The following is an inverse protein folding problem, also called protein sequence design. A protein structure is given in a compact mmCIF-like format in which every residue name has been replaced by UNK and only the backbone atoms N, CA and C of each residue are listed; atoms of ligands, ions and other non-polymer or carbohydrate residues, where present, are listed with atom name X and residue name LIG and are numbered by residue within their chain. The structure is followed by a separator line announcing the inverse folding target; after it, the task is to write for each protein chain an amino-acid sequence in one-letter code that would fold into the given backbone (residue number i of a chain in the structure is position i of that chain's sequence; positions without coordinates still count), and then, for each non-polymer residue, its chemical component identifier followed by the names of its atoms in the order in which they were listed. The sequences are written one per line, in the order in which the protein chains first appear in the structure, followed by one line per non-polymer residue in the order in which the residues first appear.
data_IF_726566640287
#
_entry.id   IF_726566640287
#
_cell.length_a   1.000
_cell.length_b   1.000
_cell.length_c   1.000
_cell.angle_alpha   90.00
_cell.angle_beta   90.00
_cell.angle_gamma   90.00
#
_symmetry.space_group_name_H-M   'P 1'
#
loop_
_entity.id
_entity.type
_entity.pdbx_description
1 polymer ?
#
# COMPACT_ATOMS: atom_id res chain seq x y z
N UNK A 1 -26.20 -6.17 9.36
CA UNK A 1 -27.55 -6.26 8.13
C UNK A 1 -27.58 -5.63 6.94
N UNK A 2 -27.00 -5.66 5.51
CA UNK A 2 -27.24 -4.67 4.46
C UNK A 2 -28.97 -4.66 4.46
N UNK A 3 -29.32 -2.90 4.31
CA UNK A 3 -30.62 -2.72 4.08
C UNK A 3 -30.45 -2.44 2.28
N UNK A 4 -31.62 -2.49 1.37
CA UNK A 4 -31.36 -2.55 -0.12
C UNK A 4 -32.51 -1.09 -0.11
N UNK A 5 -32.28 -0.25 -1.06
CA UNK A 5 -33.30 0.79 -1.21
C UNK A 5 -33.35 0.76 -3.03
N UNK A 6 -34.26 0.93 -3.12
CA UNK A 6 -35.26 1.27 -3.99
C UNK A 6 -34.59 2.10 -4.84
N UNK A 7 -33.22 2.23 -5.34
CA UNK A 7 -32.81 3.42 -5.89
C UNK A 7 -31.38 2.30 -6.27
N UNK A 8 -30.88 2.25 -8.11
CA UNK A 8 -29.70 1.59 -8.45
C UNK A 8 -28.31 2.24 -7.74
N UNK A 9 -28.07 1.65 -7.56
CA UNK A 9 -26.03 1.89 -7.32
C UNK A 9 -25.87 2.79 -8.33
N UNK A 10 -25.96 2.87 -9.49
CA UNK A 10 -25.48 4.10 -10.32
C UNK A 10 -25.87 5.52 -9.84
N UNK A 11 -27.59 5.66 -9.86
CA UNK A 11 -28.27 6.67 -9.63
C UNK A 11 -27.97 7.22 -8.18
N UNK A 12 -27.54 6.48 -7.49
CA UNK A 12 -27.05 6.57 -5.98
C UNK A 12 -25.47 7.29 -6.24
N UNK A 13 -24.96 6.87 -6.60
CA UNK A 13 -23.82 7.66 -6.48
C UNK A 13 -23.65 8.81 -7.61
N UNK A 14 -24.38 8.79 -8.65
CA UNK A 14 -24.45 10.40 -9.24
C UNK A 14 -25.00 11.23 -8.33
N UNK A 15 -26.52 11.08 -7.72
CA UNK A 15 -26.69 11.92 -6.07
C UNK A 15 -25.85 12.04 -5.55
N UNK A 16 -24.32 11.59 -4.89
CA UNK A 16 -23.30 11.39 -3.82
C UNK A 16 -22.62 12.02 -4.90
N UNK A 17 -22.31 12.20 -5.72
CA UNK A 17 -21.42 13.01 -6.06
C UNK A 17 -22.18 15.19 -6.87
N UNK A 18 -23.19 14.56 -7.10
CA UNK A 18 -24.02 15.90 -6.63
C UNK A 18 -24.15 16.97 -5.85
N UNK A 19 -23.91 15.97 -4.40
CA UNK A 19 -23.74 16.46 -3.24
C UNK A 19 -22.85 16.94 -3.23
N UNK A 20 -21.65 16.34 -3.49
CA UNK A 20 -19.89 16.80 -2.96
C UNK A 20 -19.79 17.93 -3.38
N UNK A 21 -20.09 18.02 -4.79
CA UNK A 21 -19.91 18.98 -6.04
C UNK A 21 -20.72 20.49 -5.42
N UNK A 22 -22.22 20.05 -4.58
CA UNK A 22 -22.94 21.24 -4.20
C UNK A 22 -22.63 21.75 -3.01
N UNK A 23 -22.10 21.24 -1.82
CA UNK A 23 -21.63 21.30 -1.05
C UNK A 23 -19.93 21.94 -0.60
N UNK A 24 -19.14 21.29 -1.51
CA UNK A 24 -17.53 21.25 -1.14
C UNK A 24 -17.26 22.29 -2.43
N UNK A 25 -16.47 23.63 -1.63
CA UNK A 25 -15.95 24.78 -2.51
C UNK A 25 -14.58 24.01 -3.41
N UNK A 26 -14.29 22.87 -2.63
CA UNK A 26 -12.86 22.58 -3.46
C UNK A 26 -13.06 21.12 -3.40
N UNK A 27 -13.03 19.60 -4.14
CA UNK A 27 -12.77 18.49 -4.68
C UNK A 27 -11.70 18.38 -5.23
N UNK A 28 -11.46 17.26 -4.68
CA UNK A 28 -10.21 16.60 -5.32
C UNK A 28 -10.42 14.98 -5.43
N UNK A 29 -9.54 14.25 -6.42
CA UNK A 29 -10.24 12.64 -6.43
C UNK A 29 -8.97 12.38 -6.14
N UNK A 30 -8.33 11.14 -5.22
CA UNK A 30 -7.57 10.69 -5.14
C UNK A 30 -7.22 9.45 -6.16
N UNK A 31 -6.33 9.54 -7.17
CA UNK A 31 -6.28 8.32 -8.06
C UNK A 31 -5.16 7.25 -8.25
N UNK A 32 -5.43 6.06 -7.93
CA UNK A 32 -4.37 4.94 -8.26
C UNK A 32 -4.36 4.25 -9.66
N UNK A 33 -4.95 4.64 -10.58
CA UNK A 33 -4.90 3.86 -12.00
C UNK A 33 -5.73 2.82 -11.67
N UNK A 34 -6.68 1.98 -10.69
CA UNK A 34 -7.11 1.15 -10.51
C UNK A 34 -8.27 1.19 -11.26
N UNK A 35 -9.57 0.11 -11.50
CA UNK A 35 -10.64 0.11 -12.14
C UNK A 35 -11.49 0.82 -11.27
N UNK A 36 -11.50 0.62 -9.90
CA UNK A 36 -12.68 1.34 -8.75
C UNK A 36 -12.37 3.25 -9.12
N UNK A 37 -11.41 3.36 -8.66
CA UNK A 37 -10.48 4.79 -8.90
C UNK A 37 -11.25 5.45 -10.51
N UNK A 38 -10.89 4.70 -11.64
CA UNK A 38 -10.91 5.30 -12.67
C UNK A 38 -12.35 5.29 -12.67
N UNK A 39 -13.40 4.17 -12.88
CA UNK A 39 -15.20 4.45 -12.54
C UNK A 39 -15.15 5.96 -11.79
N UNK A 40 -15.11 6.05 -10.43
CA UNK A 40 -15.32 7.03 -10.07
C UNK A 40 -15.05 8.33 -10.98
N UNK A 41 -13.85 8.51 -11.06
CA UNK A 41 -13.11 9.95 -11.57
C UNK A 41 -14.29 10.24 -13.31
N UNK A 42 -14.23 8.81 -13.77
CA UNK A 42 -14.96 9.22 -14.51
C UNK A 42 -16.22 9.45 -14.91
N UNK A 43 -17.18 8.94 -14.06
CA UNK A 43 -18.32 9.62 -13.35
C UNK A 43 -18.37 10.61 -12.91
N UNK A 44 -17.28 11.58 -11.84
CA UNK A 44 -17.16 12.63 -11.56
C UNK A 44 -17.08 13.76 -12.17
N UNK A 45 -16.32 13.36 -13.61
CA UNK A 45 -16.02 14.31 -14.77
C UNK A 45 -17.55 14.63 -15.36
N UNK A 46 -18.56 13.40 -15.80
CA UNK A 46 -19.78 13.17 -16.26
C UNK A 46 -20.65 14.28 -15.78
N UNK A 47 -20.51 14.41 -14.34
CA UNK A 47 -21.70 14.75 -12.91
C UNK A 47 -20.69 16.67 -12.95
N UNK A 48 -19.49 16.58 -13.04
CA UNK A 48 -18.96 18.05 -13.30
C UNK A 48 -19.38 18.84 -14.19
N UNK A 49 -19.08 18.04 -15.26
CA UNK A 49 -19.52 18.51 -16.36
C UNK A 49 -21.08 19.06 -16.89
N UNK A 50 -21.83 18.39 -16.01
CA UNK A 50 -23.32 18.71 -16.23
C UNK A 50 -23.77 20.22 -15.05
N UNK A 51 -22.79 20.02 -14.12
CA UNK A 51 -23.34 20.93 -13.05
C UNK A 51 -22.04 22.24 -13.43
N UNK A 52 -21.62 22.52 -14.61
CA UNK A 52 -20.21 23.37 -15.11
C UNK A 52 -19.09 23.50 -14.05
N UNK A 53 -19.07 22.25 -13.17
CA UNK A 53 -18.09 22.45 -11.77
C UNK A 53 -16.61 22.04 -12.33
N UNK A 54 -15.98 21.56 -11.49
CA UNK A 54 -14.27 21.07 -12.11
C UNK A 54 -13.79 20.61 -10.60
N UNK A 55 -12.87 19.91 -10.83
CA UNK A 55 -11.99 19.38 -9.68
C UNK A 55 -10.67 19.12 -9.90
N UNK A 56 -9.70 18.87 -8.80
CA UNK A 56 -8.71 18.66 -8.98
C UNK A 56 -8.17 16.64 -8.72
N UNK A 57 -6.99 16.18 -9.19
CA UNK A 57 -6.74 15.10 -9.03
C UNK A 57 -5.57 14.85 -8.68
N UNK A 58 -5.24 14.14 -7.61
CA UNK A 58 -3.94 13.77 -7.16
C UNK A 58 -3.70 12.52 -7.22
N UNK A 59 -2.71 11.97 -7.79
CA UNK A 59 -1.81 11.05 -8.46
C UNK A 59 -0.59 10.54 -7.29
N UNK A 60 -0.49 9.40 -6.85
CA UNK A 60 1.10 9.33 -5.77
C UNK A 60 1.26 7.88 -6.79
N UNK A 61 2.42 8.23 -7.78
CA UNK A 61 2.57 7.22 -8.99
C UNK A 61 3.78 6.69 -7.95
N UNK A 62 3.69 5.31 -8.07
CA UNK A 62 4.58 3.83 -7.52
C UNK A 62 5.80 3.83 -8.99
N UNK A 63 6.82 3.86 -8.44
CA UNK A 63 7.60 3.54 -9.78
C UNK A 63 7.73 2.06 -10.20
N UNK A 64 7.28 0.88 -9.92
CA UNK A 64 6.88 0.55 -9.98
C UNK A 64 5.81 -0.08 -10.91
N UNK A 65 4.99 0.65 -11.18
CA UNK A 65 3.35 0.66 -11.81
C UNK A 65 3.64 0.03 -13.14
N UNK A 66 2.65 -0.84 -13.85
CA UNK A 66 2.34 -1.21 -15.05
C UNK A 66 2.45 -0.06 -16.25
N UNK A 67 3.06 -0.38 -17.48
CA UNK A 67 3.02 0.32 -18.09
C UNK A 67 1.22 0.92 -19.11
N UNK A 68 0.34 -0.30 -18.85
CA UNK A 68 -1.02 0.40 -19.09
C UNK A 68 -1.51 0.75 -17.80
N UNK A 69 -0.94 0.92 -16.50
CA UNK A 69 -1.49 2.00 -15.73
C UNK A 69 -1.35 2.80 -16.30
N UNK A 70 0.21 3.93 -16.15
CA UNK A 70 0.39 4.60 -16.50
C UNK A 70 0.00 5.73 -17.56
N UNK A 71 -0.21 4.66 -19.06
CA UNK A 71 -1.03 4.72 -20.11
C UNK A 71 -2.68 5.60 -19.70
N UNK A 72 -3.29 4.83 -18.81
CA UNK A 72 -4.20 4.96 -18.30
C UNK A 72 -4.18 6.07 -17.54
N UNK A 73 -3.50 6.36 -16.66
CA UNK A 73 -3.71 7.87 -15.85
C UNK A 73 -3.32 9.25 -16.72
N UNK A 74 -2.98 8.76 -17.91
CA UNK A 74 -2.73 9.99 -19.03
C UNK A 74 -3.92 10.05 -19.91
N UNK A 75 -4.76 9.20 -19.93
CA UNK A 75 -5.94 9.51 -20.49
C UNK A 75 -6.81 10.21 -19.05
N UNK A 76 -6.88 9.67 -17.60
CA UNK A 76 -7.71 9.94 -17.14
C UNK A 76 -8.01 11.77 -16.85
N UNK A 77 -5.88 12.24 -16.76
CA UNK A 77 -5.75 13.15 -16.77
C UNK A 77 -6.53 14.37 -17.64
N UNK A 78 -6.82 14.04 -18.62
CA UNK A 78 -7.30 14.84 -19.70
C UNK A 78 -8.50 14.74 -20.15
N UNK A 79 -9.72 14.76 -19.05
CA UNK A 79 -10.57 14.60 -18.61
C UNK A 79 -11.24 16.23 -18.42
N UNK A 80 -11.92 16.32 -18.93
CA UNK A 80 -12.46 17.74 -18.96
C UNK A 80 -12.72 19.04 -17.93
N UNK A 81 -13.15 17.81 -17.05
CA UNK A 81 -13.29 18.44 -15.72
C UNK A 81 -12.12 18.64 -14.22
N UNK A 82 -11.11 17.85 -14.80
CA UNK A 82 -9.96 18.22 -14.42
C UNK A 82 -9.30 19.40 -14.08
N UNK A 83 -9.27 20.36 -13.09
CA UNK A 83 -8.71 21.35 -13.31
C UNK A 83 -6.96 21.82 -12.99
N UNK A 84 -6.64 20.72 -12.00
CA UNK A 84 -5.11 21.37 -11.69
C UNK A 84 -5.12 18.97 -11.35
N UNK A 85 -3.81 18.62 -11.81
CA UNK A 85 -3.00 17.78 -11.79
C UNK A 85 -2.13 17.64 -10.56
N UNK A 86 -2.12 16.84 -9.37
CA UNK A 86 -0.66 17.05 -8.67
C UNK A 86 -0.24 15.06 -8.81
N UNK A 87 0.61 15.15 -9.69
CA UNK A 87 1.43 13.89 -9.70
C UNK A 87 2.29 13.62 -9.43
N UNK A 88 2.60 13.19 -8.21
CA UNK A 88 3.85 12.98 -6.95
C UNK A 88 4.73 11.92 -8.16
N UNK A 89 6.12 11.78 -7.86
CA UNK A 89 6.43 10.71 -7.87
C UNK A 89 7.59 11.29 -7.13
N UNK A 90 7.50 10.99 -5.80
CA UNK A 90 8.67 11.16 -5.15
C UNK A 90 9.34 10.01 -4.25
N UNK A 91 10.20 10.33 -3.65
CA UNK A 91 10.97 9.16 -3.15
C UNK A 91 10.02 8.62 -1.47
N UNK A 92 10.11 7.59 -1.61
CA UNK A 92 9.47 7.04 -0.21
C UNK A 92 9.19 5.75 -0.11
N UNK A 93 9.55 4.93 1.09
CA UNK A 93 9.65 3.82 1.69
C UNK A 93 8.03 2.97 1.56
N UNK A 94 8.87 1.47 0.96
CA UNK A 94 7.62 0.39 0.92
C UNK A 94 8.06 -0.89 1.24
N UNK A 95 7.10 -1.44 2.00
CA UNK A 95 7.62 -2.79 2.55
C UNK A 95 7.91 -3.71 1.39
N UNK A 96 8.83 -4.43 1.56
CA UNK A 96 9.33 -5.85 0.66
C UNK A 96 9.00 -7.02 1.31
N UNK A 97 8.16 -7.42 1.79
CA UNK A 97 8.12 -8.98 2.40
C UNK A 97 8.60 -10.40 1.39
N UNK A 98 9.18 -9.88 0.40
CA UNK A 98 9.77 -11.01 -0.96
C UNK A 98 11.66 -11.21 -0.47
N UNK A 99 11.88 -10.19 0.53
CA UNK A 99 13.71 -10.67 1.25
C UNK A 99 13.66 -10.20 2.20
N UNK A 100 14.36 -10.86 3.09
CA UNK A 100 15.49 -10.26 4.17
C UNK A 100 16.34 -9.32 4.47
N UNK A 101 16.81 -9.16 2.90
CA UNK A 101 18.17 -8.41 2.87
C UNK A 101 17.43 -7.35 2.22
N UNK A 102 16.52 -6.99 2.28
CA UNK A 102 15.85 -5.37 1.68
C UNK A 102 13.92 -5.53 2.43
N UNK A 103 14.31 -5.66 3.66
CA UNK A 103 12.68 -5.72 3.79
C UNK A 103 11.53 -4.24 3.46
N UNK A 104 12.69 -3.01 3.14
CA UNK A 104 12.11 -2.16 2.61
C UNK A 104 12.80 -2.05 0.76
N UNK A 105 11.81 -1.00 0.57
CA UNK A 105 12.36 -0.28 -1.04
C UNK A 105 12.25 0.88 -1.05
N UNK A 106 13.18 1.93 -1.67
CA UNK A 106 12.64 3.52 -1.53
C UNK A 106 12.39 3.41 -3.03
N UNK A 107 11.28 3.63 -3.49
CA UNK A 107 10.53 4.15 -4.92
C UNK A 107 10.98 5.23 -5.16
N UNK A 108 11.21 5.95 -6.55
CA UNK A 108 11.78 6.98 -6.86
C UNK A 108 13.15 7.61 -6.49
N UNK A 109 13.98 6.68 -5.76
CA UNK A 109 15.41 7.25 -5.01
C UNK A 109 16.19 7.59 -6.07
N UNK A 110 16.84 8.72 -6.02
CA UNK A 110 17.48 9.58 -7.20
C UNK A 110 18.75 8.88 -7.12
N UNK A 111 19.26 8.49 -6.16
CA UNK A 111 20.54 7.94 -5.75
C UNK A 111 20.62 6.04 -6.41
N UNK A 112 19.42 5.68 -6.99
CA UNK A 112 19.77 4.63 -8.04
C UNK A 112 18.72 4.92 -8.72
N UNK A 113 18.78 5.73 -9.96
CA UNK A 113 17.61 6.24 -10.74
C UNK A 113 18.03 5.26 -11.77
N UNK A 114 19.33 5.02 -12.52
CA UNK A 114 19.69 3.37 -13.21
C UNK A 114 19.02 2.46 -13.13
N UNK A 115 18.52 2.04 -12.11
CA UNK A 115 18.04 1.05 -11.86
C UNK A 115 16.23 1.28 -11.70
N UNK A 116 15.89 2.30 -11.62
CA UNK A 116 14.39 2.76 -11.58
C UNK A 116 14.02 1.68 -12.87
N UNK A 117 12.68 1.42 -12.71
CA UNK A 117 11.87 0.25 -13.75
C UNK A 117 11.24 1.16 -14.62
N UNK A 118 11.41 2.54 -14.49
CA UNK A 118 10.76 3.37 -15.86
C UNK A 118 11.14 4.75 -15.21
N UNK A 119 10.97 5.66 -16.66
CA UNK A 119 11.15 7.18 -16.63
C UNK A 119 9.96 7.68 -15.86
N UNK A 120 10.43 8.48 -15.21
CA UNK A 120 9.83 9.69 -14.76
C UNK A 120 8.54 9.93 -15.31
N UNK A 121 7.38 10.33 -15.56
CA UNK A 121 6.76 11.20 -16.37
C UNK A 121 7.17 12.78 -16.19
N UNK A 122 6.68 13.06 -17.37
CA UNK A 122 7.30 14.62 -17.46
C UNK A 122 6.62 15.92 -16.75
N UNK A 123 5.69 15.58 -16.73
CA UNK A 123 4.69 16.70 -15.61
C UNK A 123 4.91 16.16 -14.28
N UNK A 124 5.13 15.03 -13.94
CA UNK A 124 5.22 14.52 -12.36
C UNK A 124 5.96 15.86 -11.76
N UNK A 125 5.32 15.57 -10.43
CA UNK A 125 6.11 17.26 -9.15
C UNK A 125 7.36 15.57 -8.39
N UNK A 126 8.55 16.28 -8.80
CA UNK A 126 9.58 15.07 -8.01
C UNK A 126 10.01 15.91 -6.86
N UNK A 127 11.03 15.73 -6.38
CA UNK A 127 11.49 15.90 -5.28
C UNK A 127 12.19 17.35 -4.92
N UNK A 128 12.06 17.84 -6.40
CA UNK A 128 13.19 18.84 -6.69
C UNK A 128 12.12 19.84 -6.96
N UNK A 129 10.85 19.62 -7.13
CA UNK A 129 9.70 20.45 -7.41
C UNK A 129 8.97 21.07 -6.20
N UNK A 130 9.23 20.52 -5.29
CA UNK A 130 8.46 20.87 -4.27
C UNK A 130 9.13 22.39 -3.59
N UNK A 131 7.80 23.24 -3.25
CA UNK A 131 8.36 24.35 -2.46
C UNK A 131 8.26 24.37 -0.99
N UNK A 132 8.80 25.23 -0.62
CA UNK A 132 8.83 24.83 1.03
C UNK A 132 7.84 24.53 2.25
N UNK A 133 6.53 24.77 1.49
CA UNK A 133 5.73 24.45 2.56
C UNK A 133 4.84 22.61 2.19
N UNK A 134 5.36 22.38 0.70
CA UNK A 134 4.90 20.74 0.08
C UNK A 134 6.48 20.14 1.11
N UNK A 135 7.31 20.80 0.79
CA UNK A 135 8.85 20.26 1.36
C UNK A 135 8.36 20.10 2.76
N UNK A 136 7.76 20.83 3.67
CA UNK A 136 7.74 20.59 5.07
C UNK A 136 6.86 19.16 5.17
N UNK A 137 5.65 19.13 4.37
CA UNK A 137 4.65 18.33 4.27
C UNK A 137 5.30 17.02 4.28
N UNK A 138 6.58 16.77 3.22
CA UNK A 138 6.94 15.81 2.66
C UNK A 138 8.17 15.06 3.74
N UNK A 139 8.60 15.95 4.54
CA UNK A 139 9.35 15.83 5.61
C UNK A 139 8.47 15.28 6.75
N UNK A 140 7.49 16.01 6.94
CA UNK A 140 6.69 15.43 8.57
C UNK A 140 5.61 14.04 8.05
N UNK A 141 5.68 13.61 6.75
CA UNK A 141 5.62 12.16 6.25
C UNK A 141 6.60 11.17 6.81
N UNK A 142 7.70 11.59 7.12
CA UNK A 142 8.80 10.72 7.53
C UNK A 142 8.73 9.87 6.55
N UNK A 143 8.99 10.01 4.93
CA UNK A 143 9.18 8.84 3.98
C UNK A 143 8.43 7.58 3.95
N UNK A 144 6.78 7.56 4.49
CA UNK A 144 5.72 7.25 4.58
C UNK A 144 5.23 7.59 3.72
N UNK A 145 4.36 6.55 2.62
CA UNK A 145 3.54 7.45 1.31
C UNK A 145 1.88 7.44 2.06
N UNK A 146 1.40 6.79 2.79
CA UNK A 146 0.06 6.91 3.14
C UNK A 146 0.00 7.78 4.22
N UNK A 147 1.05 8.15 5.38
CA UNK A 147 1.41 9.60 6.07
C UNK A 147 0.96 10.76 5.45
N UNK A 148 1.95 10.71 3.96
CA UNK A 148 2.13 12.21 2.98
C UNK A 148 0.32 12.02 2.08
N UNK A 149 0.17 10.92 1.63
CA UNK A 149 -1.43 11.19 1.74
C UNK A 149 -2.58 11.52 2.28
N UNK A 150 -2.29 11.35 3.99
CA UNK A 150 -3.23 12.05 4.61
C UNK A 150 -2.51 13.08 5.07
N UNK A 151 -1.43 13.96 4.81
CA UNK A 151 -1.09 15.03 5.28
C UNK A 151 -1.24 15.86 3.84
N UNK A 152 -1.79 15.84 2.76
CA UNK A 152 -1.82 16.36 1.56
C UNK A 152 -3.36 16.70 1.91
N UNK A 153 -4.51 16.08 2.40
CA UNK A 153 -5.69 16.69 3.35
C UNK A 153 -5.56 17.97 3.73
N UNK A 154 -4.62 18.07 4.26
CA UNK A 154 -4.31 19.56 5.22
C UNK A 154 -3.95 20.62 4.83
N UNK A 155 -2.76 20.18 3.75
CA UNK A 155 -1.81 21.20 3.16
C UNK A 155 -3.08 21.75 2.02
N UNK A 156 -3.50 20.84 1.49
CA UNK A 156 -4.56 21.25 0.36
C UNK A 156 -5.38 22.41 0.42
N UNK A 157 -5.89 21.85 1.98
CA UNK A 157 -7.12 23.17 2.92
C UNK A 157 -6.56 24.15 3.21
N UNK A 158 -5.27 24.20 3.42
CA UNK A 158 -4.59 25.28 3.84
C UNK A 158 -3.93 26.24 2.94
N UNK A 159 -3.98 25.42 1.49
CA UNK A 159 -3.45 26.30 0.43
C UNK A 159 -4.83 27.36 -0.01
N UNK A 160 -6.21 26.48 -0.02
CA UNK A 160 -7.81 27.19 -0.11
C UNK A 160 -7.93 27.68 0.97
N UNK A 161 -7.02 28.22 2.11
CA UNK A 161 -7.45 29.21 3.10
C UNK A 161 -8.52 29.09 3.72
N UNK A 162 -8.33 27.03 4.16
CA UNK A 162 -9.11 26.93 5.10
C UNK A 162 -10.77 26.36 4.72
N UNK A 163 -10.91 26.71 3.28
CA UNK A 163 -12.18 26.51 3.09
C UNK A 163 -12.58 24.97 3.19
N UNK A 164 -13.88 24.59 2.71
CA UNK A 164 -14.19 23.16 2.79
C UNK A 164 -13.27 22.43 1.79
N UNK A 165 -13.07 21.57 2.51
CA UNK A 165 -12.57 20.34 1.20
C UNK A 165 -13.01 19.18 0.92
N UNK A 166 -13.16 18.41 0.21
CA UNK A 166 -13.54 16.70 -0.05
C UNK A 166 -12.55 16.13 -1.16
N UNK A 167 -12.40 14.72 -0.45
CA UNK A 167 -11.06 13.82 -1.14
C UNK A 167 -12.11 12.80 -1.58
N UNK A 168 -12.36 12.58 -2.67
CA UNK A 168 -12.95 11.48 -3.24
C UNK A 168 -11.82 10.14 -3.36
N UNK A 169 -12.15 8.89 -2.67
CA UNK A 169 -11.27 7.91 -2.68
C UNK A 169 -12.60 6.45 -3.25
N UNK A 170 -11.59 5.77 -4.43
CA UNK A 170 -12.35 4.89 -5.00
C UNK A 170 -12.29 3.48 -4.56
N UNK A 171 -12.44 3.45 -2.70
CA UNK A 171 -13.03 1.89 -2.12
C UNK A 171 -14.41 2.11 -2.07
N UNK A 172 -14.57 0.34 -2.16
CA UNK A 172 -15.95 -0.58 -2.16
C UNK A 172 -15.67 -0.97 -0.74
N UNK A 173 -16.91 -1.48 -0.46
CA UNK A 173 -17.27 -2.25 0.81
C UNK A 173 -17.40 -3.93 0.34
N UNK A 174 -17.19 -4.31 -0.82
CA UNK A 174 -17.24 -5.53 -1.10
C UNK A 174 -15.97 -6.25 -1.06
N UNK A 175 -15.03 -5.07 -0.88
CA UNK A 175 -12.97 -5.84 -1.64
C UNK A 175 -12.78 -6.38 -0.47
N UNK A 176 -12.99 -5.55 0.81
CA UNK A 176 -12.69 -6.49 2.12
C UNK A 176 -13.53 -5.91 3.65
N UNK A 177 -13.45 -6.77 4.48
CA UNK A 177 -14.46 -6.32 5.76
C UNK A 177 -13.68 -5.55 6.33
N UNK A 178 -12.47 -5.23 6.17
CA UNK A 178 -11.68 -3.77 6.74
C UNK A 178 -12.19 -2.34 5.87
N UNK A 179 -12.42 -2.44 5.02
CA UNK A 179 -13.42 -1.56 4.18
C UNK A 179 -14.65 -0.98 4.16
N UNK A 180 -15.57 -2.37 4.83
CA UNK A 180 -16.53 -2.19 4.97
C UNK A 180 -16.76 -1.60 6.60
N UNK A 181 -15.69 -1.90 6.98
CA UNK A 181 -15.82 -2.24 8.78
C UNK A 181 -15.48 -0.16 8.57
N UNK A 182 -14.68 0.16 8.27
CA UNK A 182 -14.12 1.79 7.71
C UNK A 182 -15.35 2.96 7.58
N UNK A 183 -16.17 1.84 6.78
CA UNK A 183 -17.24 3.14 5.71
C UNK A 183 -18.50 3.06 7.21
N UNK A 184 -18.69 1.31 7.58
CA UNK A 184 -19.51 1.88 8.53
C UNK A 184 -19.69 2.19 10.03
N UNK A 185 -18.55 2.42 10.16
CA UNK A 185 -17.83 3.06 11.57
C UNK A 185 -18.60 4.49 11.69
N UNK A 186 -19.78 4.45 12.44
CA UNK A 186 -20.74 6.01 12.80
C UNK A 186 -19.61 7.36 13.37
N UNK A 187 -18.74 6.59 13.75
CA UNK A 187 -17.73 7.89 14.33
C UNK A 187 -16.95 8.76 12.92
N UNK A 188 -17.03 9.67 13.26
CA UNK A 188 -16.80 10.77 11.91
C UNK A 188 -17.03 10.83 10.71
N UNK A 189 -18.31 10.30 10.64
CA UNK A 189 -19.83 10.84 10.34
C UNK A 189 -19.66 12.24 9.61
N UNK A 190 -19.96 12.83 8.28
CA UNK A 190 -20.10 14.10 7.76
C UNK A 190 -21.79 14.41 7.99
N UNK A 191 -22.44 15.04 8.89
CA UNK A 191 -23.81 14.88 8.58
C UNK A 191 -24.41 13.85 8.19
N UNK A 192 -24.40 12.68 9.14
CA UNK A 192 -24.94 11.24 8.85
C UNK A 192 -24.67 10.30 8.16
N UNK A 193 -23.92 11.36 6.98
CA UNK A 193 -24.01 10.09 5.72
C UNK A 193 -22.57 9.41 6.40
N UNK A 194 -22.90 8.07 6.02
CA UNK A 194 -21.36 6.93 6.66
C UNK A 194 -20.52 6.99 5.45
N UNK A 195 -21.02 6.87 4.27
CA UNK A 195 -20.24 7.73 2.72
C UNK A 195 -19.10 8.78 2.58
N UNK A 196 -19.30 9.53 3.93
CA UNK A 196 -18.16 11.23 4.07
C UNK A 196 -18.04 10.90 5.42
N UNK A 197 -16.59 10.95 5.41
CA UNK A 197 -15.76 10.84 7.22
C UNK A 197 -14.84 12.14 6.66
N UNK A 198 -15.13 13.45 8.32
CA UNK A 198 -14.35 13.79 8.61
C UNK A 198 -12.40 13.32 9.10
N UNK A 199 -11.89 13.68 7.91
CA UNK A 199 -10.74 13.47 8.52
C UNK A 199 -9.74 13.90 9.84
N UNK A 200 -10.43 14.95 10.67
CA UNK A 200 -10.14 15.37 12.01
C UNK A 200 -11.51 15.19 13.12
N UNK A 201 -11.39 15.10 13.99
CA UNK A 201 -12.64 15.57 14.38
C UNK A 201 -13.42 17.62 14.58
N UNK A 202 -12.05 18.39 13.91
CA UNK A 202 -12.23 19.40 13.89
C UNK A 202 -12.17 19.95 12.25
N UNK A 203 -12.90 20.40 11.74
CA UNK A 203 -12.33 20.38 10.17
C UNK A 203 -13.63 20.35 9.18
N UNK A 204 -13.71 21.12 8.30
CA UNK A 204 -14.68 20.59 7.14
C UNK A 204 -13.30 20.26 5.73
N UNK A 205 -12.56 19.30 6.51
CA UNK A 205 -11.70 18.42 5.34
C UNK A 205 -12.39 17.12 5.62
N UNK A 206 -13.15 16.58 4.55
CA UNK A 206 -13.51 15.09 4.29
C UNK A 206 -13.32 14.37 3.12
N UNK A 207 -13.26 13.03 3.82
CA UNK A 207 -13.15 11.81 2.57
C UNK A 207 -15.00 11.60 2.36
N UNK A 208 -14.52 10.80 1.07
CA UNK A 208 -15.87 10.94 0.35
C UNK A 208 -15.77 9.34 -0.32
N UNK A 209 -16.81 8.43 -0.23
CA UNK A 209 -16.63 7.10 -1.16
C UNK A 209 -17.93 6.62 -2.12
N UNK A 210 -17.85 7.21 -3.17
CA UNK A 210 -19.25 7.55 -3.79
C UNK A 210 -19.60 6.14 -4.23
N UNK A 211 -18.96 5.22 -4.58
CA UNK A 211 -19.22 3.96 -5.21
C UNK A 211 -18.77 2.84 -4.05
N UNK A 212 -19.20 3.09 -2.44
CA UNK A 212 -18.91 1.81 -1.82
C UNK A 212 -19.20 0.82 -1.43
N UNK A 213 -21.06 1.20 -2.04
CA UNK A 213 -21.69 0.02 -2.05
C UNK A 213 -21.78 -0.77 -3.63
N UNK A 214 -20.77 -0.26 -4.14
CA UNK A 214 -20.67 -0.99 -5.79
C UNK A 214 -20.11 -2.58 -5.78
N UNK A 215 -20.88 -3.14 -6.74
CA UNK A 215 -20.31 -4.66 -6.70
C UNK A 215 -19.14 -4.86 -7.79
N UNK A 216 -18.40 -5.85 -8.18
CA UNK A 216 -17.41 -5.94 -8.82
C UNK A 216 -17.85 -5.67 -10.75
N UNK A 217 -19.04 -6.10 -10.39
CA UNK A 217 -19.97 -5.99 -11.97
C UNK A 217 -20.40 -5.38 -12.20
N UNK A 218 -20.90 -4.34 -11.04
CA UNK A 218 -21.72 -2.83 -10.99
C UNK A 218 -20.10 -1.86 -11.79
N UNK A 219 -19.26 -2.24 -11.30
CA UNK A 219 -18.01 -1.24 -12.11
C UNK A 219 -18.10 -1.91 -13.22
N UNK A 220 -17.41 -3.00 -13.48
CA UNK A 220 -17.41 -3.55 -14.97
C UNK A 220 -18.54 -2.98 -16.21
N UNK A 221 -19.61 -3.22 -15.57
CA UNK A 221 -20.86 -2.70 -16.07
C UNK A 221 -20.50 -1.13 -16.69
N UNK A 222 -20.44 -0.34 -15.73
CA UNK A 222 -20.21 1.15 -15.66
C UNK A 222 -19.63 1.28 -16.91
N UNK A 223 -18.19 0.83 -17.00
CA UNK A 223 -17.29 0.98 -17.70
C UNK A 223 -17.86 0.46 -19.60
N UNK A 224 -18.16 -0.34 -19.32
CA UNK A 224 -19.26 -1.06 -20.93
C UNK A 224 -20.29 0.23 -21.16
N UNK A 225 -21.35 0.50 -20.40
CA UNK A 225 -22.45 1.25 -20.59
C UNK A 225 -22.02 2.71 -20.81
N UNK A 226 -21.04 3.28 -20.41
CA UNK A 226 -20.49 4.62 -20.81
C UNK A 226 -18.99 4.60 -21.74
N UNK A 227 -18.88 3.42 -22.13
CA UNK A 227 -17.76 3.46 -22.98
C UNK A 227 -16.58 4.32 -22.71
N UNK A 228 -16.04 4.03 -20.96
CA UNK A 228 -15.07 4.58 -20.51
C UNK A 228 -13.95 3.72 -21.04
N UNK A 229 -12.86 4.97 -20.83
CA UNK A 229 -11.87 4.45 -21.00
C UNK A 229 -10.78 3.56 -20.13
N UNK A 230 -10.67 2.46 -20.22
CA UNK A 230 -10.14 1.51 -19.17
C UNK A 230 -8.62 1.23 -19.02
N UNK A 231 -8.12 1.06 -18.01
CA UNK A 231 -6.42 0.15 -17.56
C UNK A 231 -6.48 -0.80 -18.46
N UNK A 232 -5.82 -0.64 -20.36
CA UNK A 232 -5.36 -1.90 -20.18
C UNK A 232 -5.08 -2.97 -19.76
N UNK A 233 -3.89 -3.16 -18.79
CA UNK A 233 -4.10 -3.74 -17.82
C UNK A 233 -4.85 -5.15 -17.50
N UNK A 234 -5.97 -4.62 -17.05
CA UNK A 234 -7.54 -5.40 -17.04
C UNK A 234 -7.91 -6.38 -18.28
N UNK A 235 -7.59 -6.08 -19.35
CA UNK A 235 -7.73 -6.52 -20.57
C UNK A 235 -7.15 -7.78 -21.16
N UNK A 236 -5.41 -7.41 -20.66
CA UNK A 236 -4.52 -8.71 -20.29
C UNK A 236 -4.79 -9.91 -19.47
N UNK A 237 -5.31 -9.28 -18.27
CA UNK A 237 -5.77 -10.16 -17.13
C UNK A 237 -6.85 -11.35 -17.64
N UNK A 238 -7.66 -10.24 -18.43
CA UNK A 238 -8.86 -11.20 -19.11
C UNK A 238 -8.74 -12.08 -19.51
N UNK A 239 -7.43 -11.69 -20.83
CA UNK A 239 -7.23 -12.85 -22.05
C UNK A 239 -6.34 -13.93 -20.96
N UNK A 240 -5.89 -13.94 -20.23
CA UNK A 240 -5.07 -14.60 -19.33
C UNK A 240 -6.09 -15.17 -18.42
N UNK A 241 -7.47 -15.74 -18.66
CA UNK A 241 -8.77 -16.18 -17.70
C UNK A 241 -8.69 -15.53 -16.60
N UNK A 242 -8.42 -14.54 -15.85
CA UNK A 242 -8.35 -14.13 -14.20
C UNK A 242 -9.97 -13.41 -14.10
N UNK A 243 -10.44 -13.72 -13.67
CA UNK A 243 -11.76 -13.94 -13.43
C UNK A 243 -12.12 -12.06 -12.93
N UNK A 244 -13.31 -11.15 -13.37
CA UNK A 244 -13.34 -10.21 -13.12
C UNK A 244 -13.30 -9.67 -11.41
N UNK A 245 -13.41 -10.41 -10.62
CA UNK A 245 -13.39 -10.59 -9.01
C UNK A 245 -12.32 -10.40 -8.73
N UNK A 246 -11.26 -10.74 -9.18
CA UNK A 246 -9.53 -11.48 -8.79
C UNK A 246 -8.92 -10.02 -9.22
N UNK A 247 -9.18 -9.40 -10.02
CA UNK A 247 -8.65 -8.20 -10.92
C UNK A 247 -8.52 -7.30 -9.69
N UNK A 248 -6.90 -7.13 -9.86
CA UNK A 248 -6.37 -5.62 -8.89
C UNK A 248 -5.30 -5.56 -9.51
N UNK A 249 -4.60 -4.11 -9.17
CA UNK A 249 -3.60 -3.48 -9.38
C UNK A 249 -3.12 -2.85 -7.83
N UNK A 250 -1.90 -3.50 -7.64
CA UNK A 250 -1.39 -2.73 -6.05
C UNK A 250 0.47 -2.71 -6.28
N UNK A 251 0.72 -2.03 -5.41
CA UNK A 251 2.44 -2.13 -5.47
C UNK A 251 3.05 -3.52 -5.15
N UNK A 252 3.77 -4.01 -5.88
CA UNK A 252 4.27 -5.19 -6.18
C UNK A 252 4.76 -6.58 -4.80
N UNK A 253 5.30 -5.41 -3.83
CA UNK A 253 6.42 -6.13 -2.62
C UNK A 253 6.03 -6.37 -1.29
N UNK A 254 4.53 -5.82 -0.99
CA UNK A 254 4.20 -5.80 0.57
C UNK A 254 3.59 -7.03 0.51
N UNK A 255 3.07 -7.43 1.73
CA UNK A 255 2.57 -8.71 2.18
C UNK A 255 1.09 -9.38 1.22
N UNK A 256 0.59 -8.33 0.70
CA UNK A 256 -0.62 -9.25 0.04
C UNK A 256 -0.45 -9.09 -1.26
N UNK A 257 0.61 -8.33 -1.65
CA UNK A 257 0.69 -7.66 -3.19
C UNK A 257 1.28 -8.40 -3.72
N UNK A 258 2.59 -9.13 -2.90
CA UNK A 258 3.38 -10.29 -3.24
C UNK A 258 3.20 -11.23 -4.56
N UNK A 259 1.60 -11.79 -4.04
CA UNK A 259 1.00 -12.52 -5.35
C UNK A 259 1.04 -12.18 -6.80
N UNK A 260 0.65 -10.53 -6.81
CA UNK A 260 0.78 -9.73 -7.90
C UNK A 260 1.92 -9.79 -8.37
N UNK A 261 3.21 -10.48 -7.95
CA UNK A 261 4.39 -10.56 -9.29
C UNK A 261 4.47 -11.49 -10.20
N UNK A 262 3.67 -12.56 -10.31
CA UNK A 262 3.59 -13.29 -11.19
C UNK A 262 2.73 -12.87 -12.34
N UNK A 263 1.84 -11.89 -11.81
CA UNK A 263 1.34 -11.32 -13.02
C UNK A 263 2.21 -10.51 -14.05
N UNK A 264 3.12 -9.67 -13.24
CA UNK A 264 4.04 -8.45 -14.31
C UNK A 264 4.81 -9.81 -14.70
N UNK A 265 5.46 -10.60 -14.57
CA UNK A 265 6.07 -11.24 -15.74
C UNK A 265 5.58 -11.99 -17.02
N UNK A 266 4.09 -11.94 -16.15
CA UNK A 266 3.70 -12.99 -17.44
C UNK A 266 2.76 -11.92 -18.45
N UNK A 267 2.53 -10.68 -17.96
CA UNK A 267 1.75 -9.51 -18.43
C UNK A 267 2.39 -8.40 -19.23
N UNK A 268 3.87 -8.20 -18.56
CA UNK A 268 4.72 -7.44 -19.23
C UNK A 268 6.13 -7.41 -18.72
N UNK A 269 6.71 -8.59 -19.95
CA UNK A 269 7.94 -8.98 -18.98
C UNK A 269 9.01 -8.21 -19.17
N UNK A 270 8.89 -7.41 -20.27
CA UNK A 270 9.90 -6.04 -20.23
C UNK A 270 10.06 -5.47 -19.28
N UNK A 271 9.01 -4.84 -18.11
CA UNK A 271 8.91 -3.95 -16.89
C UNK A 271 9.18 -5.14 -15.96
N UNK A 272 9.07 -6.61 -16.01
CA UNK A 272 9.04 -7.99 -15.01
C UNK A 272 10.75 -8.20 -15.34
N UNK A 273 11.31 -7.96 -16.17
CA UNK A 273 12.84 -7.78 -15.86
C UNK A 273 13.86 -6.91 -15.18
N UNK A 274 13.06 -5.54 -15.49
CA UNK A 274 13.80 -4.30 -14.59
C UNK A 274 13.12 -4.14 -12.75
N UNK A 275 11.61 -4.45 -12.85
CA UNK A 275 11.07 -5.22 -11.41
C UNK A 275 12.55 -5.99 -10.75
N UNK A 276 12.63 -6.88 -11.36
CA UNK A 276 13.41 -7.89 -10.65
C UNK A 276 14.76 -7.83 -10.67
N UNK A 277 15.63 -6.56 -11.52
CA UNK A 277 16.60 -5.87 -10.94
C UNK A 277 16.24 -4.55 -9.92
N UNK A 278 15.33 -4.48 -10.16
CA UNK A 278 15.22 -3.19 -9.13
C UNK A 278 14.50 -3.44 -7.34
N UNK A 279 14.62 -4.73 -6.91
CA UNK A 279 14.12 -4.95 -5.72
C UNK A 279 14.68 -6.58 -5.69
N UNK A 280 15.31 -6.28 -4.68
CA UNK A 280 15.76 -7.89 -4.22
C UNK A 280 14.46 -8.86 -3.84
N UNK A 281 14.68 -10.03 -4.08
CA UNK A 281 13.57 -11.44 -3.55
C UNK A 281 12.25 -10.81 -4.97
N UNK A 282 12.20 -9.85 -5.51
CA UNK A 282 10.90 -10.04 -6.73
C UNK A 282 11.21 -11.50 -7.37
N UNK A 283 11.82 -12.08 -7.62
CA UNK A 283 11.83 -13.54 -8.39
C UNK A 283 11.58 -14.28 -7.71
N UNK A 284 11.94 -14.60 -6.10
CA UNK A 284 11.53 -15.68 -5.14
C UNK A 284 10.05 -15.26 -4.82
N UNK A 285 9.99 -13.87 -4.64
CA UNK A 285 8.33 -13.98 -4.21
C UNK A 285 7.42 -14.15 -5.74
N UNK A 286 7.92 -13.96 -7.00
CA UNK A 286 6.97 -14.19 -8.10
C UNK A 286 6.97 -15.80 -8.09
N UNK A 287 8.17 -16.67 -7.85
CA UNK A 287 7.51 -18.10 -7.44
C UNK A 287 7.01 -18.80 -6.53
N UNK A 288 7.70 -18.27 -4.93
CA UNK A 288 6.86 -18.51 -4.01
C UNK A 288 5.75 -17.88 -3.26
N UNK A 289 5.60 -16.69 -3.32
CA UNK A 289 4.10 -15.98 -2.67
C UNK A 289 2.57 -16.50 -2.62
N UNK A 290 2.68 -17.84 -3.60
CA UNK A 290 1.42 -18.37 -3.45
C UNK A 290 1.73 -19.79 -2.64
N UNK A 291 2.59 -20.14 -2.10
CA UNK A 291 2.97 -21.69 -1.69
C UNK A 291 3.22 -21.41 -0.37
N UNK A 292 3.51 -22.45 0.79
CA UNK A 292 3.40 -22.67 1.84
C UNK A 292 4.75 -21.94 2.24
N UNK A 293 5.64 -21.82 1.68
CA UNK A 293 7.08 -21.57 2.29
C UNK A 293 6.62 -19.90 2.41
N UNK A 294 6.34 -19.04 1.95
CA UNK A 294 5.61 -17.72 2.20
C UNK A 294 4.22 -17.64 2.88
N UNK A 295 4.04 -18.82 3.25
CA UNK A 295 2.70 -19.04 4.03
C UNK A 295 1.71 -18.91 3.54
N UNK A 296 1.50 -18.86 2.38
CA UNK A 296 -0.03 -18.68 1.62
C UNK A 296 -1.35 -19.89 2.08
N UNK A 297 -2.09 -19.47 2.58
CA UNK A 297 -3.04 -20.28 3.40
C UNK A 297 -2.55 -21.28 3.91
N UNK A 298 -1.71 -22.00 4.31
CA UNK A 298 -1.13 -22.53 4.59
C UNK A 298 -0.18 -22.74 5.03
N UNK A 299 0.65 -22.97 6.15
CA UNK A 299 2.26 -23.30 6.46
C UNK A 299 2.42 -24.60 7.15
N UNK A 300 3.71 -25.40 6.85
CA UNK A 300 4.15 -26.72 7.04
C UNK A 300 5.83 -26.39 7.80
N UNK A 301 5.76 -27.44 8.78
CA UNK A 301 6.49 -27.65 10.03
C UNK A 301 6.99 -29.04 9.73
N UNK A 302 8.60 -29.07 9.66
CA UNK A 302 8.81 -30.36 10.09
C UNK A 302 8.50 -31.52 11.16
N UNK A 303 7.80 -32.62 10.42
CA UNK A 303 6.95 -33.45 11.87
C UNK A 303 7.47 -33.56 12.56
N UNK A 304 8.73 -33.85 13.10
CA UNK A 304 9.48 -33.92 14.51
C UNK A 304 9.41 -32.43 15.26
N UNK A 305 9.42 -31.32 14.84
CA UNK A 305 9.12 -30.15 15.66
C UNK A 305 8.05 -29.79 16.31
N UNK A 306 7.60 -29.06 17.26
CA UNK A 306 6.54 -28.26 17.83
C UNK A 306 6.47 -27.03 16.87
N UNK A 307 5.63 -26.16 16.97
CA UNK A 307 5.29 -24.94 15.79
C UNK A 307 6.08 -23.75 17.16
N UNK A 308 6.64 -24.09 18.75
CA UNK A 308 7.32 -23.47 19.06
C UNK A 308 8.73 -23.45 18.63
N UNK A 309 9.34 -24.96 18.45
CA UNK A 309 10.56 -25.06 18.29
C UNK A 309 11.02 -24.81 16.82
N UNK A 310 10.13 -24.57 15.83
CA UNK A 310 10.19 -24.37 14.72
C UNK A 310 10.28 -22.84 14.33
N UNK A 311 8.93 -22.12 15.17
CA UNK A 311 9.29 -20.71 15.25
C UNK A 311 11.16 -20.32 16.09
N UNK A 312 11.67 -20.68 16.96
CA UNK A 312 12.81 -20.74 17.42
C UNK A 312 13.89 -21.02 16.35
N UNK A 313 13.51 -22.02 15.27
CA UNK A 313 14.51 -22.42 14.74
C UNK A 313 14.62 -21.31 13.49
N UNK A 314 13.22 -20.82 12.93
CA UNK A 314 13.52 -19.56 11.64
C UNK A 314 13.97 -18.43 12.73
N UNK A 315 13.77 -18.16 13.53
CA UNK A 315 14.62 -17.21 14.22
C UNK A 315 16.04 -17.34 14.23
N UNK A 316 16.59 -18.40 14.48
CA UNK A 316 17.81 -18.36 14.76
C UNK A 316 18.64 -18.58 13.72
N UNK A 317 17.82 -18.89 12.58
CA UNK A 317 18.11 -19.38 11.01
C UNK A 317 18.41 -17.38 10.44
N UNK A 318 17.26 -16.69 10.49
CA UNK A 318 17.52 -15.40 10.40
C UNK A 318 18.94 -14.88 11.23
N UNK A 319 19.00 -14.97 12.34
CA UNK A 319 20.08 -14.98 13.00
C UNK A 319 21.78 -14.74 11.95
N UNK A 320 21.66 -16.23 11.57
CA UNK A 320 23.02 -16.77 10.81
C UNK A 320 22.69 -15.60 9.49
N UNK A 321 22.25 -14.69 9.11
CA UNK A 321 22.48 -13.53 8.08
C UNK A 321 22.25 -12.39 8.43
N UNK A 322 21.16 -12.19 9.53
CA UNK A 322 21.27 -10.73 9.93
C UNK A 322 21.17 -11.20 11.57
N UNK A 323 21.73 -10.45 12.45
CA UNK A 323 21.78 -10.02 13.94
C UNK A 323 20.81 -9.27 14.21
N UNK A 324 21.01 -7.91 13.53
CA UNK A 324 19.37 -7.61 13.49
C UNK A 324 18.41 -7.53 13.49
N UNK A 325 18.11 -8.08 12.35
CA UNK A 325 16.60 -8.60 12.26
C UNK A 325 16.43 -9.78 13.15
N UNK A 326 17.24 -10.51 13.99
CA UNK A 326 16.40 -11.75 14.24
C UNK A 326 16.23 -11.04 15.39
N UNK A 327 17.10 -9.96 16.65
CA UNK A 327 16.92 -9.27 17.55
C UNK A 327 15.72 -8.38 17.50
N UNK A 328 15.44 -7.89 16.52
CA UNK A 328 13.75 -7.01 15.89
C UNK A 328 13.00 -8.38 16.33
N UNK A 329 12.87 -9.22 15.48
CA UNK A 329 11.99 -10.51 15.53
C UNK A 329 11.61 -10.65 17.23
N UNK A 330 12.58 -11.08 17.84
CA UNK A 330 13.10 -11.81 19.27
C UNK A 330 12.04 -10.47 19.60
N UNK A 331 12.74 -9.17 20.13
CA UNK A 331 11.99 -8.23 20.41
C UNK A 331 10.97 -8.03 20.59
N UNK A 332 10.35 -8.33 19.30
CA UNK A 332 8.62 -7.89 19.60
C UNK A 332 7.97 -9.28 19.88
N UNK A 333 8.38 -10.73 19.72
CA UNK A 333 7.85 -11.96 20.32
C UNK A 333 7.93 -11.27 22.17
N UNK A 334 9.21 -11.55 22.47
CA UNK A 334 9.32 -10.90 23.91
C UNK A 334 8.27 -9.88 24.52
N UNK A 335 7.75 -8.80 23.81
CA UNK A 335 7.00 -8.07 24.12
C UNK A 335 5.73 -8.80 24.45
N UNK A 336 5.29 -9.70 23.16
CA UNK A 336 4.07 -10.12 23.02
C UNK A 336 4.07 -11.08 24.53
N UNK A 337 4.52 -11.86 24.22
CA UNK A 337 4.88 -12.55 25.85
C UNK A 337 4.82 -11.75 26.97
N UNK A 338 5.72 -11.51 27.18
CA UNK A 338 5.28 -10.12 28.81
C UNK A 338 4.14 -9.83 28.72
N UNK A 339 3.57 -9.02 28.03
CA UNK A 339 1.90 -8.88 27.66
C UNK A 339 0.87 -9.71 28.24
N UNK A 340 1.26 -11.19 27.85
CA UNK A 340 0.45 -12.13 27.93
C UNK A 340 0.30 -12.52 29.39
N UNK A 341 1.87 -12.76 29.83
CA UNK A 341 1.88 -13.03 31.26
C UNK A 341 1.71 -11.81 32.55
N UNK A 342 1.73 -10.65 31.97
CA UNK A 342 1.34 -9.62 32.73
C UNK A 342 -0.11 -9.41 33.01
N UNK A 343 -0.35 -9.62 31.63
CA UNK A 343 -2.28 -9.41 31.74
C UNK A 343 -3.15 -10.42 31.84
N UNK A 344 -2.61 -11.75 31.56
CA UNK A 344 -3.31 -12.43 31.41
C UNK A 344 -2.75 -14.09 32.46
N UNK A 345 -1.68 -13.49 33.09
CA UNK A 345 -0.96 -14.75 34.01
C UNK A 345 -0.52 -15.81 32.69
N UNK A 346 -0.29 -15.80 31.74
CA UNK A 346 0.16 -16.64 30.49
C UNK A 346 1.35 -16.83 30.53
N UNK A 347 1.98 -17.69 30.78
CA UNK A 347 3.68 -18.06 30.71
C UNK A 347 4.21 -18.40 29.15
N UNK A 348 5.24 -18.20 29.07
CA UNK A 348 5.43 -18.86 27.18
C UNK A 348 5.40 -20.15 27.18
N UNK A 349 5.51 -21.40 28.99
CA UNK A 349 5.24 -23.01 28.15
C UNK A 349 3.77 -23.03 28.11
N UNK A 350 2.50 -22.16 28.53
CA UNK A 350 1.32 -22.22 28.07
C UNK A 350 0.91 -21.57 26.81
N UNK A 351 1.90 -21.03 25.97
CA UNK A 351 1.62 -20.56 24.60
C UNK A 351 1.15 -21.51 24.05
N UNK A 352 0.11 -21.87 23.08
CA UNK A 352 -0.87 -22.74 22.84
C UNK A 352 0.16 -23.01 21.37
N UNK A 353 0.44 -24.39 20.63
CA UNK A 353 1.17 -24.13 19.77
C UNK A 353 0.39 -24.29 18.26
N UNK A 354 -0.95 -24.49 18.72
CA UNK A 354 -1.94 -24.15 17.33
C UNK A 354 -3.42 -23.51 17.61
N UNK A 355 -3.56 -22.82 17.62
CA UNK A 355 -4.92 -22.62 18.38
C UNK A 355 -6.56 -22.40 16.84
N UNK A 356 -7.74 -22.77 16.76
CA UNK A 356 -8.51 -22.68 15.99
C UNK A 356 -8.88 -21.20 15.73
N UNK A 357 -9.23 -20.70 14.39
CA UNK A 357 -10.33 -19.28 14.18
C UNK A 357 -11.36 -18.81 14.58
N UNK A 358 -12.46 -20.20 15.32
CA UNK A 358 -13.24 -19.82 16.21
C UNK A 358 -13.27 -19.78 17.81
N UNK A 359 -11.65 -20.12 18.23
CA UNK A 359 -11.31 -20.02 19.36
C UNK A 359 -11.06 -18.84 19.82
N UNK A 360 -9.63 -18.48 18.79
CA UNK A 360 -8.94 -17.23 19.53
C UNK A 360 -10.25 -15.86 19.31
N UNK A 361 -11.28 -16.16 18.88
CA UNK A 361 -12.09 -14.94 18.37
C UNK A 361 -13.02 -15.10 19.71
N UNK A 362 -13.38 -16.10 20.79
CA UNK A 362 -13.80 -16.01 21.98
C UNK A 362 -12.56 -15.63 23.09
N UNK A 363 -11.75 -15.85 23.44
CA UNK A 363 -10.18 -15.67 23.65
C UNK A 363 -9.13 -14.99 23.24
N UNK A 364 -9.20 -13.95 23.44
CA UNK A 364 -7.54 -12.99 23.01
C UNK A 364 -6.39 -13.29 23.33
N UNK A 365 -6.47 -14.26 24.50
CA UNK A 365 -5.16 -14.99 24.58
C UNK A 365 -4.93 -16.32 23.61
N UNK A 366 -5.50 -16.84 22.97
CA UNK A 366 -5.42 -17.77 22.17
C UNK A 366 -4.60 -17.10 20.66
N UNK A 367 -4.55 -16.26 20.50
CA UNK A 367 -4.55 -15.12 19.21
C UNK A 367 -3.26 -15.05 18.65
N UNK A 368 -2.08 -15.30 19.32
CA UNK A 368 -0.97 -15.61 19.16
C UNK A 368 -0.28 -17.05 19.70
N UNK A 369 -0.76 -17.85 18.82
CA UNK A 369 -0.38 -18.90 19.19
C UNK A 369 1.47 -19.14 18.20
N UNK A 370 1.99 -20.66 19.06
CA UNK A 370 3.29 -20.48 17.97
C UNK A 370 3.32 -20.88 16.50
N UNK A 371 2.00 -21.63 16.03
CA UNK A 371 1.97 -21.41 14.72
C UNK A 371 1.79 -20.10 14.31
N UNK A 372 1.30 -19.09 14.43
CA UNK A 372 0.82 -18.02 14.37
C UNK A 372 2.03 -17.02 13.88
N UNK A 373 3.38 -17.22 15.08
CA UNK A 373 4.79 -16.74 15.03
C UNK A 373 4.98 -17.28 14.21
N UNK A 374 5.34 -18.22 13.95
CA UNK A 374 6.20 -18.76 13.15
C UNK A 374 5.80 -18.45 11.71
N UNK A 375 4.47 -18.31 11.53
CA UNK A 375 3.84 -17.66 10.00
C UNK A 375 4.23 -16.03 9.67
N UNK A 376 4.52 -15.47 10.89
CA UNK A 376 5.00 -14.39 10.92
C UNK A 376 5.94 -14.13 9.90
N UNK A 377 7.21 -15.15 10.81
CA UNK A 377 8.50 -15.36 10.58
C UNK A 377 8.47 -15.57 9.00
N UNK A 378 7.51 -16.86 9.04
CA UNK A 378 7.85 -16.93 7.30
C UNK A 378 7.33 -16.26 5.94
N UNK A 379 6.28 -15.17 6.91
CA UNK A 379 5.83 -14.02 5.92
C UNK A 379 6.89 -12.97 5.58
N UNK A 380 8.20 -13.14 6.38
CA UNK A 380 8.84 -11.81 6.56
C UNK A 380 7.89 -10.08 7.09
N UNK A 381 7.15 -10.76 7.88
CA UNK A 381 6.26 -9.80 8.17
C UNK A 381 6.27 -9.03 9.52
N UNK A 382 7.74 -8.31 8.68
CA UNK A 382 8.92 -7.18 9.89
C UNK A 382 7.86 -6.56 11.10
N UNK A 383 6.34 -6.19 10.16
CA UNK A 383 5.79 -5.40 11.21
C UNK A 383 5.14 -6.22 12.82
N UNK A 384 5.26 -7.18 12.25
CA UNK A 384 4.15 -8.33 13.01
C UNK A 384 2.82 -7.95 12.55
N UNK A 385 2.15 -7.48 11.22
CA UNK A 385 1.01 -6.82 11.09
C UNK A 385 -0.18 -8.00 11.68
N UNK A 386 0.22 -9.19 11.18
CA UNK A 386 -0.27 -10.29 10.87
C UNK A 386 -1.08 -10.85 12.57
N UNK A 387 -0.02 -10.14 13.38
CA UNK A 387 -0.01 -10.45 15.21
C UNK A 387 -0.49 -9.28 15.48
N UNK A 388 -0.93 -8.27 14.94
CA UNK A 388 -2.20 -7.00 15.37
C UNK A 388 -1.09 -5.91 16.39
N UNK A 389 0.36 -6.31 15.48
CA UNK A 389 1.35 -4.92 15.24
C UNK A 389 0.82 -3.85 14.70
N UNK A 390 1.95 -2.71 14.84
CA UNK A 390 1.47 -1.70 13.77
C UNK A 390 3.01 -1.31 14.06
N UNK A 391 4.14 -0.37 13.38
CA UNK A 391 5.36 0.08 12.58
C UNK A 391 5.42 1.22 14.11
N UNK A 392 5.97 0.67 15.18
CA UNK A 392 7.04 1.71 16.19
C UNK A 392 7.73 2.27 15.28
N UNK A 393 8.69 3.86 15.72
CA UNK A 393 9.22 4.66 15.76
C UNK A 393 10.78 3.79 16.39
N UNK A 394 10.43 3.13 17.00
CA UNK A 394 11.67 2.18 17.47
C UNK A 394 11.81 0.81 15.68
N UNK A 395 10.91 0.69 15.62
CA UNK A 395 10.73 -0.44 14.40
C UNK A 395 11.65 0.19 13.14
N UNK A 396 11.04 1.85 12.94
CA UNK A 396 11.78 2.64 12.01
C UNK A 396 13.08 2.62 12.09
N UNK A 397 13.80 2.94 12.77
CA UNK A 397 14.87 3.08 13.12
C UNK A 397 15.58 1.74 12.89
N UNK A 398 15.18 0.75 13.17
CA UNK A 398 15.97 -0.82 13.19
C UNK A 398 15.72 -0.75 11.60
N UNK A 399 14.82 -0.83 11.20
CA UNK A 399 14.65 -0.94 9.77
C UNK A 399 15.49 0.27 8.69
N UNK A 400 16.07 1.06 9.09
CA UNK A 400 17.21 1.88 8.63
C UNK A 400 18.33 1.23 8.78
N UNK A 401 19.02 0.96 9.81
CA UNK A 401 19.69 0.02 10.10
C UNK A 401 19.94 -1.62 9.33
N UNK A 402 18.98 -2.05 9.36
CA UNK A 402 18.86 -3.06 8.00
C UNK A 402 19.19 -2.97 7.00
N UNK A 403 18.59 -1.30 6.70
CA UNK A 403 19.27 -1.18 5.09
C UNK A 403 20.58 -0.51 5.15
N UNK A 404 21.14 -0.22 5.95
CA UNK A 404 22.76 -0.33 5.86
C UNK A 404 23.47 -2.01 5.88
N UNK A 405 23.17 -1.67 7.12
CA UNK A 405 23.65 -3.45 7.03
C UNK A 405 23.64 -4.48 6.18
N UNK A 406 22.25 -4.61 5.20
CA UNK A 406 22.15 -5.07 3.99
C UNK A 406 23.32 -4.55 2.48
N UNK A 407 23.07 -3.06 2.81
CA UNK A 407 23.50 -2.39 1.49
C UNK A 407 24.97 -2.52 1.34
N UNK A 408 25.80 -2.74 2.22
CA UNK A 408 26.57 -3.76 2.44
C UNK A 408 27.48 -5.09 1.90
N UNK A 409 26.02 -6.18 2.47
CA UNK A 409 25.90 -7.78 2.51
C UNK A 409 25.48 -7.52 0.74
N UNK A 410 24.84 -6.96 0.07
CA UNK A 410 24.27 -7.30 -1.28
C UNK A 410 25.46 -7.01 -2.12
N UNK A 411 27.02 -7.31 -1.68
CA UNK A 411 27.90 -7.28 -2.69
C UNK A 411 28.63 -6.20 -3.68
N UNK A 412 27.90 -4.53 -3.18
CA UNK A 412 28.34 -3.85 -4.08
C UNK A 412 29.98 -3.70 -4.39
N UNK A 413 30.66 -4.45 -3.70
CA UNK A 413 32.00 -4.15 -3.57
C UNK A 413 32.63 -5.54 -4.66
N UNK A 414 31.67 -6.02 -5.25
CA UNK A 414 32.05 -7.19 -5.85
C UNK A 414 31.46 -7.11 -7.63
N UNK A 415 30.72 -5.70 -7.90
CA UNK A 415 30.57 -5.15 -9.13
C UNK A 415 32.08 -5.18 -9.95
N UNK A 416 32.13 -5.28 -11.04
CA UNK A 416 33.15 -4.95 -12.07
C UNK A 416 33.79 -3.29 -11.29
N UNK A 417 35.13 -3.62 -11.61
CA UNK A 417 35.89 -2.08 -11.65
C UNK A 417 35.08 -0.95 -12.06
N UNK A 418 34.26 -1.26 -13.37
CA UNK A 418 34.16 0.19 -14.35
C UNK A 418 32.48 0.53 -13.51
N UNK A 419 32.12 0.09 -12.85
CA UNK A 419 30.27 -0.12 -11.77
C UNK A 419 31.09 0.60 -11.22
N UNK A 420 31.98 -0.02 -10.31
CA UNK A 420 32.59 0.64 -8.85
C UNK A 420 33.15 1.92 -9.31
N UNK A 421 33.49 2.05 -9.86
CA UNK A 421 34.22 3.67 -10.55
C UNK A 421 33.13 4.56 -10.61
N UNK A 422 32.15 4.34 -10.61
CA UNK A 422 30.50 5.13 -11.59
C UNK A 422 30.08 5.08 -9.57
N UNK A 423 29.86 4.19 -8.92
CA UNK A 423 29.42 4.79 -7.22
C UNK A 423 30.25 4.90 -6.43
N UNK A 424 32.12 5.19 -6.51
CA UNK A 424 32.67 5.73 -5.61
C UNK A 424 32.31 7.39 -5.56
N UNK A 425 32.32 7.96 -6.85
CA UNK A 425 31.70 9.19 -6.24
C UNK A 425 30.98 9.89 -5.59
N UNK A 426 29.52 9.70 -5.62
CA UNK A 426 28.43 9.54 -5.05
C UNK A 426 28.34 9.02 -3.48
N UNK A 427 29.78 7.68 -2.97
CA UNK A 427 29.41 7.17 -1.84
C UNK A 427 30.18 8.21 -1.19
N UNK A 428 31.18 8.90 -1.50
CA UNK A 428 32.00 9.71 -1.12
C UNK A 428 31.88 11.08 -0.77
N UNK A 429 30.87 11.06 -1.64
CA UNK A 429 29.50 12.70 -0.93
C UNK A 429 28.56 12.26 -0.17
N UNK A 430 27.96 10.87 -0.30
CA UNK A 430 26.77 10.45 0.82
C UNK A 430 27.34 10.63 2.36
N UNK A 431 28.62 9.78 2.47
CA UNK A 431 29.49 9.92 3.85
C UNK A 431 29.89 10.95 4.23
N UNK A 432 30.59 12.11 3.17
CA UNK A 432 31.10 12.79 4.31
C UNK A 432 30.84 13.96 4.98
N UNK A 433 30.00 13.56 5.61
CA UNK A 433 29.34 14.74 6.54
C UNK A 433 28.73 14.48 7.87
N UNK A 434 29.80 13.16 8.75
CA UNK A 434 29.25 12.91 9.97
C UNK A 434 30.81 12.83 10.54
N UNK A 435 30.67 13.98 11.87
CA UNK A 435 32.09 13.92 12.59
C UNK A 435 32.85 12.12 12.97
#
# INVERSE_FOLDING_TARGET
MKKYCDINVLAAAEERLTYIFNTFSHVYFSFSGGKDSGAMVQLADQIAQKSGKKFDLLILDIEANYRSTRNFMELIKQLKSVQQVYHFCLPFYEDNTTSIFQPQWKMWDEAERDKWVQEMPRDAISLADLDESMMELYQSANLNPDKFLRNFAFWYANYHKGEPVACGIGIRTQESLHRYRAILNRNFNYQGHCWIKHQTNQGTIVNFYPLYDWKTEDVWGAYAHFDWEMNAFYDKLYTQGVSITQMRICQPYGLQQRKGLSQYALVEPDTWEKVVNRVSGANFGRLYARTSLLAHYNTQKPAHMTWQEYAVFLLESIGLYSKNLQDHYYRKISILIAHYRDKYGVHVEAIPDETKRKEWLKNEVLWHDWKGIAKALEKNDFSLSTRQYALTKKDESELYALAVEFGAALGIEHLPKYQLKKLGKTYEQLTKNQP
#
